data_IF_422253947236
#
_entry.id   IF_422253947236
#
_cell.length_a   1.000
_cell.length_b   1.000
_cell.length_c   1.000
_cell.angle_alpha   90.00
_cell.angle_beta   90.00
_cell.angle_gamma   90.00
#
_symmetry.space_group_name_H-M   'P 1'
#
loop_
_entity.id
_entity.type
_entity.pdbx_description
1 polymer ?
#
# COMPACT_ATOMS: atom_id res chain seq x y z
N UNK A 1 32.17 -11.35 -25.87
CA UNK A 1 31.39 -11.23 -25.01
C UNK A 1 30.25 -12.16 -24.61
N UNK A 2 30.29 -12.87 -23.55
CA UNK A 2 29.38 -13.91 -23.21
C UNK A 2 28.04 -12.92 -22.94
N UNK A 3 26.67 -13.26 -23.48
CA UNK A 3 25.67 -12.59 -23.16
C UNK A 3 24.44 -13.40 -22.53
N UNK A 4 24.49 -12.30 -21.14
CA UNK A 4 24.36 -12.94 -20.04
C UNK A 4 22.79 -12.97 -20.15
N UNK A 5 21.78 -14.12 -20.70
CA UNK A 5 20.58 -14.33 -21.08
C UNK A 5 19.75 -14.55 -19.73
N UNK A 6 19.57 -12.99 -19.11
CA UNK A 6 18.54 -12.90 -18.20
C UNK A 6 16.93 -13.02 -18.65
N UNK A 7 16.56 -14.94 -18.41
CA UNK A 7 15.79 -14.89 -18.14
C UNK A 7 15.40 -15.46 -16.72
N UNK A 8 14.94 -14.06 -16.25
CA UNK A 8 14.11 -13.64 -15.10
C UNK A 8 12.71 -14.50 -15.14
N UNK A 9 12.60 -15.39 -14.43
CA UNK A 9 11.38 -15.85 -14.76
C UNK A 9 10.70 -15.77 -13.17
N UNK A 10 10.09 -14.72 -13.84
CA UNK A 10 9.11 -14.01 -12.78
C UNK A 10 8.20 -14.38 -12.26
N UNK A 11 7.67 -15.91 -12.82
CA UNK A 11 6.58 -16.42 -11.75
C UNK A 11 6.82 -17.31 -11.04
N UNK A 12 8.02 -17.39 -10.44
CA UNK A 12 7.88 -17.87 -8.97
C UNK A 12 8.41 -17.43 -7.60
N UNK A 13 7.37 -15.99 -7.69
CA UNK A 13 7.27 -15.39 -6.51
C UNK A 13 6.00 -15.55 -5.09
N UNK A 14 5.50 -16.33 -5.90
CA UNK A 14 4.36 -16.83 -5.34
C UNK A 14 4.33 -17.35 -3.78
N UNK A 15 5.44 -17.78 -3.86
CA UNK A 15 5.62 -18.29 -2.26
C UNK A 15 6.77 -18.23 -1.15
N UNK A 16 7.18 -16.77 -1.27
CA UNK A 16 8.04 -16.62 -0.09
C UNK A 16 7.74 -15.89 1.37
N UNK A 17 7.59 -16.93 2.34
CA UNK A 17 7.12 -16.43 3.46
C UNK A 17 7.78 -15.64 4.50
N UNK A 18 7.39 -14.41 4.07
CA UNK A 18 7.74 -13.32 5.00
C UNK A 18 8.18 -13.74 6.65
N UNK A 19 9.18 -13.94 6.76
CA UNK A 19 9.85 -14.24 8.08
C UNK A 19 8.82 -13.15 8.97
N UNK A 20 8.61 -13.84 11.19
CA UNK A 20 7.96 -13.23 11.57
C UNK A 20 8.46 -11.84 11.93
N UNK A 21 10.04 -11.67 11.81
CA UNK A 21 10.46 -10.40 12.31
C UNK A 21 10.26 -9.77 11.11
N UNK A 22 10.32 -9.81 9.66
CA UNK A 22 9.68 -8.79 8.77
C UNK A 22 8.75 -8.31 8.88
N UNK A 23 7.68 -9.45 9.37
CA UNK A 23 6.19 -8.63 9.33
C UNK A 23 5.90 -8.03 10.65
N UNK A 24 6.95 -7.94 11.62
CA UNK A 24 6.93 -6.79 12.48
C UNK A 24 7.56 -5.62 12.43
N UNK A 25 8.67 -5.34 11.67
CA UNK A 25 9.18 -4.09 11.05
C UNK A 25 7.68 -3.86 10.12
N UNK A 26 7.21 -4.58 9.58
CA UNK A 26 6.27 -3.66 8.68
C UNK A 26 5.18 -3.26 9.39
N UNK A 27 4.76 -4.17 10.65
CA UNK A 27 3.77 -3.57 11.48
C UNK A 27 4.39 -1.98 11.68
N UNK A 28 5.30 -2.31 12.30
CA UNK A 28 5.82 -0.75 13.00
C UNK A 28 5.74 0.17 12.01
N UNK A 29 5.67 0.30 10.50
CA UNK A 29 5.53 1.51 9.85
C UNK A 29 4.28 2.28 9.98
N UNK A 30 3.03 1.32 10.41
CA UNK A 30 2.09 1.60 10.46
C UNK A 30 1.19 1.80 11.84
N UNK A 31 1.95 1.11 12.84
CA UNK A 31 1.77 1.36 14.40
C UNK A 31 0.69 2.82 14.99
N UNK A 32 1.57 3.58 14.26
CA UNK A 32 0.77 5.40 14.85
C UNK A 32 -0.18 5.65 14.26
N UNK A 33 -0.62 4.45 12.68
CA UNK A 33 -1.44 5.63 11.62
C UNK A 33 -2.74 4.97 12.36
N UNK A 34 -4.00 5.94 12.82
CA UNK A 34 -5.62 5.49 13.04
C UNK A 34 -5.68 4.04 12.14
N UNK A 35 -6.84 3.66 12.78
CA UNK A 35 -7.75 2.66 12.29
C UNK A 35 -8.19 3.01 10.88
N UNK A 36 -7.99 2.40 10.18
CA UNK A 36 -8.93 3.32 8.23
C UNK A 36 -8.49 1.85 7.56
N UNK A 37 -9.86 1.78 6.44
CA UNK A 37 -9.55 0.59 5.30
C UNK A 37 -8.22 0.76 4.86
N UNK A 38 -7.87 1.91 4.69
CA UNK A 38 -6.59 2.38 3.67
C UNK A 38 -5.25 1.49 4.77
N UNK A 39 -5.14 1.86 5.70
CA UNK A 39 -3.84 1.21 7.15
C UNK A 39 -3.97 0.00 6.48
N UNK A 40 -5.67 -1.12 6.68
CA UNK A 40 -5.87 -2.29 6.58
C UNK A 40 -5.14 -2.94 5.39
N UNK A 41 -5.57 -2.48 3.98
CA UNK A 41 -5.07 -2.97 3.14
C UNK A 41 -3.34 -2.33 2.69
N UNK A 42 -2.52 -1.14 3.34
CA UNK A 42 -1.71 -0.91 3.20
C UNK A 42 -0.90 -2.17 3.71
N UNK A 43 -1.03 -2.33 4.95
CA UNK A 43 -0.83 -3.91 5.86
C UNK A 43 -0.92 -5.12 4.99
N UNK A 44 -1.59 -5.22 4.29
CA UNK A 44 -2.15 -6.64 3.38
C UNK A 44 -0.66 -6.32 2.33
N UNK A 45 -0.75 -5.57 1.88
CA UNK A 45 -0.11 -5.00 0.58
C UNK A 45 1.65 -5.73 1.32
N UNK A 46 2.23 -4.95 2.23
CA UNK A 46 3.27 -5.03 2.93
C UNK A 46 3.65 -6.64 3.12
N UNK A 47 2.67 -7.56 3.82
CA UNK A 47 2.61 -8.91 3.70
C UNK A 47 2.87 -9.33 2.28
N UNK A 48 2.63 -9.14 1.31
CA UNK A 48 3.13 -9.61 0.23
C UNK A 48 1.34 -10.34 -0.59
N UNK A 49 0.38 -9.44 -0.11
CA UNK A 49 -1.17 -10.26 -0.35
C UNK A 49 -1.40 -9.40 -1.29
N UNK A 50 -2.12 -10.06 -2.34
CA UNK A 50 -2.67 -9.57 -3.56
C UNK A 50 -4.00 -8.57 -3.01
N UNK A 51 -3.84 -7.43 -3.87
CA UNK A 51 -5.21 -6.12 -4.03
C UNK A 51 -6.12 -6.30 -5.17
N UNK A 52 -7.12 -6.18 -4.51
CA UNK A 52 -8.22 -5.55 -5.65
C UNK A 52 -7.86 -4.12 -5.84
N UNK A 53 -8.24 -3.68 -7.39
CA UNK A 53 -7.98 -2.31 -7.98
C UNK A 53 -8.75 -1.22 -6.67
N UNK A 54 -9.46 -1.77 -6.17
CA UNK A 54 -10.33 -0.90 -4.87
C UNK A 54 -8.81 -0.56 -3.91
N UNK A 55 -8.92 -1.71 -3.53
CA UNK A 55 -8.19 -1.97 -2.42
C UNK A 55 -6.74 -1.56 -2.12
N UNK A 56 -5.79 -1.41 -3.61
CA UNK A 56 -4.76 -1.20 -3.50
C UNK A 56 -4.78 0.26 -3.47
N UNK A 57 -5.91 1.44 -4.22
CA UNK A 57 -6.19 2.91 -4.10
C UNK A 57 -6.22 3.13 -2.38
N UNK A 58 -7.09 2.54 -2.03
CA UNK A 58 -7.45 2.63 -0.24
C UNK A 58 -5.48 2.53 0.20
N UNK A 59 -4.87 1.71 0.19
CA UNK A 59 -3.54 1.41 0.36
C UNK A 59 -3.11 2.64 0.33
N UNK A 60 -3.05 2.85 -1.09
CA UNK A 60 -2.01 4.16 -1.12
C UNK A 60 -2.52 5.42 -1.11
N UNK A 61 -3.89 5.57 -0.71
CA UNK A 61 -4.48 7.16 -0.27
C UNK A 61 -4.10 7.15 0.97
N UNK A 62 -3.98 6.05 2.38
CA UNK A 62 -3.39 5.79 3.57
C UNK A 62 -1.85 6.69 3.29
N UNK A 63 -1.16 5.39 2.82
CA UNK A 63 -0.02 5.74 2.78
C UNK A 63 0.35 7.41 1.95
N UNK A 64 -0.08 8.04 1.01
CA UNK A 64 0.32 9.45 1.21
C UNK A 64 -0.18 10.48 1.35
N UNK A 65 -1.22 9.98 2.49
CA UNK A 65 -1.98 11.03 3.62
C UNK A 65 -1.37 10.90 4.70
N UNK A 66 -0.13 9.71 4.59
CA UNK A 66 0.37 9.65 6.42
C UNK A 66 -0.30 9.11 7.45
N UNK A 67 -1.16 7.83 6.79
CA UNK A 67 -2.42 6.95 7.63
C UNK A 67 -3.29 7.95 7.99
N UNK A 68 -3.72 9.27 7.75
CA UNK A 68 -4.47 9.81 7.86
C UNK A 68 -4.47 10.55 9.65
N UNK A 69 -3.29 10.57 10.02
CA UNK A 69 -3.15 10.78 11.19
C UNK A 69 -3.64 12.10 11.50
N UNK A 70 -3.70 13.31 10.91
CA UNK A 70 -4.53 14.74 10.85
C UNK A 70 -6.19 14.28 10.49
N UNK A 71 -6.67 13.19 10.45
CA UNK A 71 -8.01 13.40 9.84
C UNK A 71 -8.26 12.66 8.86
N UNK A 72 -9.32 12.34 8.43
CA UNK A 72 -9.86 11.48 7.46
C UNK A 72 -10.90 12.44 6.46
N UNK A 73 -10.02 13.99 5.93
CA UNK A 73 -10.60 14.88 4.67
C UNK A 73 -10.25 15.17 3.33
N UNK A 74 -10.44 15.57 2.87
CA UNK A 74 -10.21 15.67 1.08
C UNK A 74 -8.50 15.78 1.12
N UNK A 75 -7.33 15.34 0.44
CA UNK A 75 -5.88 15.73 0.26
C UNK A 75 -6.10 16.79 -0.60
N UNK A 76 -7.09 17.09 -1.54
CA UNK A 76 -6.95 18.47 -2.40
C UNK A 76 -6.11 18.44 -3.67
N UNK A 77 -5.04 17.07 -3.80
CA UNK A 77 -4.26 17.11 -4.76
C UNK A 77 -4.70 16.99 -5.90
N UNK A 78 -5.29 18.10 -6.58
CA UNK A 78 -6.50 17.77 -8.02
C UNK A 78 -5.23 16.65 -8.96
N UNK A 79 -3.79 17.32 -9.25
CA UNK A 79 -2.98 16.78 -10.45
C UNK A 79 -2.68 15.52 -9.97
N UNK A 80 -2.98 14.34 -8.66
CA UNK A 80 -2.69 12.87 -8.54
C UNK A 80 -3.63 12.31 -9.42
N UNK A 81 -3.37 11.10 -9.82
CA UNK A 81 -4.19 10.41 -10.89
C UNK A 81 -5.09 9.65 -10.13
N UNK A 82 -4.91 9.54 -8.77
CA UNK A 82 -6.00 8.56 -7.96
C UNK A 82 -6.94 9.61 -7.23
N UNK A 83 -6.74 10.99 -7.37
CA UNK A 83 -7.16 11.76 -6.81
C UNK A 83 -9.08 11.60 -7.17
N UNK A 84 -9.48 11.25 -8.10
CA UNK A 84 -10.98 10.78 -8.56
C UNK A 84 -11.47 9.56 -7.41
N UNK A 85 -10.83 9.11 -7.37
CA UNK A 85 -11.12 7.65 -6.54
C UNK A 85 -10.65 7.90 -5.12
N UNK A 86 -10.05 9.43 -4.72
CA UNK A 86 -10.13 9.09 -3.10
C UNK A 86 -10.78 9.15 -2.46
N UNK A 87 -10.66 8.73 -1.27
CA UNK A 87 -12.27 7.76 -0.26
C UNK A 87 -13.00 8.88 0.24
N UNK A 88 -12.16 9.72 0.93
CA UNK A 88 -12.97 10.79 1.39
C UNK A 88 -12.74 12.28 0.74
N UNK A 89 -12.81 11.93 -0.49
CA UNK A 89 -13.17 13.56 -1.71
C UNK A 89 -14.59 14.09 -1.32
N UNK A 90 -14.28 15.38 -1.59
CA UNK A 90 -15.17 16.41 -1.12
C UNK A 90 -15.92 15.99 0.30
N UNK A 91 -14.65 15.49 1.30
CA UNK A 91 -15.75 15.72 2.86
C UNK A 91 -14.35 16.18 3.64
N UNK A 92 -14.92 17.08 4.81
CA UNK A 92 -14.60 18.15 5.50
C UNK A 92 -13.82 17.19 6.70
#
# INVERSE_FOLDING_TARGET
MKHINQNLNFAKMSNFDLTDSTKREIANVTDEWPTSSGKTQYQRFLYGKDLTYRQAVLAKCAECCGGYVDGRGDCKATKCPLYPLMPYRDKD
#
